data_IF_475670619588
#
_entry.id   IF_475670619588
#
_cell.length_a   1.000
_cell.length_b   1.000
_cell.length_c   1.000
_cell.angle_alpha   90.00
_cell.angle_beta   90.00
_cell.angle_gamma   90.00
#
_symmetry.space_group_name_H-M   'P 1'
#
loop_
_entity.id
_entity.type
_entity.pdbx_description
1 polymer ?
#
# COMPACT_ATOMS: atom_id res chain seq x y z
N UNK A 1 -40.73 -54.06 -2.19
CA UNK A 1 -41.08 -52.93 -1.40
C UNK A 1 -40.02 -52.11 -1.15
N UNK A 2 -39.35 -50.97 -2.23
CA UNK A 2 -38.52 -50.18 -1.27
C UNK A 2 -38.38 -49.04 -1.35
N UNK A 3 -38.15 -49.02 0.38
CA UNK A 3 -38.14 -47.59 1.25
C UNK A 3 -37.39 -46.62 0.42
N UNK A 4 -38.16 -45.43 0.20
CA UNK A 4 -37.92 -44.40 -0.46
C UNK A 4 -37.42 -43.83 0.61
N UNK A 5 -35.92 -43.38 0.73
CA UNK A 5 -35.23 -42.28 1.92
C UNK A 5 -35.84 -40.85 0.99
N UNK A 6 -36.73 -40.28 2.14
CA UNK A 6 -36.82 -38.77 1.47
C UNK A 6 -35.08 -37.97 1.85
N UNK A 7 -34.77 -37.31 1.46
CA UNK A 7 -33.78 -36.23 1.44
C UNK A 7 -34.12 -35.05 1.38
N UNK A 8 -34.42 -34.57 2.96
CA UNK A 8 -34.80 -33.53 3.08
C UNK A 8 -33.44 -32.27 2.85
N UNK A 9 -33.38 -31.60 1.77
CA UNK A 9 -32.87 -30.22 1.32
C UNK A 9 -33.14 -29.20 2.18
N UNK A 10 -32.45 -29.04 3.14
CA UNK A 10 -32.00 -28.29 4.11
C UNK A 10 -31.29 -26.91 3.68
N UNK A 11 -31.70 -26.28 2.68
CA UNK A 11 -31.21 -24.82 2.36
C UNK A 11 -31.19 -23.84 2.85
N UNK A 12 -30.04 -23.87 3.52
CA UNK A 12 -29.67 -22.53 4.44
C UNK A 12 -29.81 -21.29 3.70
N UNK A 13 -31.34 -20.98 3.86
CA UNK A 13 -31.41 -19.54 3.39
C UNK A 13 -30.79 -18.67 3.96
N UNK A 14 -29.61 -17.87 3.27
CA UNK A 14 -28.91 -17.45 4.45
C UNK A 14 -29.49 -15.67 4.00
N UNK A 15 -30.32 -15.35 5.42
CA UNK A 15 -31.12 -14.34 5.88
C UNK A 15 -29.99 -13.05 5.29
N UNK A 16 -30.71 -12.48 4.84
CA UNK A 16 -30.18 -10.80 4.06
C UNK A 16 -29.57 -10.32 4.85
N UNK A 17 -29.94 -10.32 6.54
CA UNK A 17 -29.34 -9.45 7.39
C UNK A 17 -28.04 -10.11 7.80
N UNK A 18 -27.37 -11.20 7.61
CA UNK A 18 -26.23 -11.98 8.29
C UNK A 18 -25.73 -11.51 7.03
N UNK A 19 -26.37 -11.65 5.66
CA UNK A 19 -25.26 -11.26 4.34
C UNK A 19 -24.48 -9.42 4.43
N UNK A 20 -25.25 -8.80 4.69
CA UNK A 20 -25.28 -7.43 5.37
C UNK A 20 -24.42 -7.59 6.64
N UNK A 21 -24.83 -8.01 7.49
CA UNK A 21 -23.65 -7.87 8.68
C UNK A 21 -21.92 -8.77 8.24
N UNK A 22 -22.08 -9.53 7.37
CA UNK A 22 -20.86 -10.05 7.43
C UNK A 22 -19.94 -9.29 5.90
N UNK A 23 -20.90 -8.48 5.24
CA UNK A 23 -20.23 -7.94 4.19
C UNK A 23 -19.45 -6.55 4.74
N UNK A 24 -20.61 -5.96 5.85
CA UNK A 24 -19.73 -4.92 7.01
C UNK A 24 -18.77 -5.02 7.32
N UNK A 25 -18.50 -6.36 8.38
CA UNK A 25 -17.34 -6.85 8.55
C UNK A 25 -16.28 -7.07 8.12
N UNK A 26 -16.22 -7.79 6.93
CA UNK A 26 -15.41 -8.06 5.76
C UNK A 26 -15.24 -6.73 4.97
N UNK A 27 -15.46 -5.56 5.37
CA UNK A 27 -15.31 -4.48 4.61
C UNK A 27 -14.61 -3.41 6.09
N UNK A 28 -14.10 -3.72 7.21
CA UNK A 28 -13.91 -3.39 8.16
C UNK A 28 -12.74 -4.34 8.61
N UNK A 29 -12.42 -5.51 7.99
CA UNK A 29 -11.35 -6.42 8.13
C UNK A 29 -10.68 -6.34 6.80
N UNK A 30 -11.23 -5.29 6.60
CA UNK A 30 -10.37 -5.16 4.86
C UNK A 30 -9.05 -4.45 4.92
N UNK A 31 -7.84 -5.21 4.52
CA UNK A 31 -6.70 -4.54 4.39
C UNK A 31 -6.23 -3.94 3.17
N UNK A 32 -5.82 -2.86 3.22
CA UNK A 32 -5.59 -1.98 1.69
C UNK A 32 -4.37 -1.75 1.54
N UNK A 33 -3.68 -2.29 0.66
CA UNK A 33 -2.85 -1.52 0.27
C UNK A 33 -2.30 -0.72 -0.96
N UNK A 34 -1.55 0.63 -0.52
CA UNK A 34 -1.80 1.45 -1.17
C UNK A 34 -0.29 1.81 -2.21
N UNK A 35 -0.15 1.50 -2.74
CA UNK A 35 1.20 1.59 -3.59
C UNK A 35 1.57 2.80 -4.31
N UNK A 36 2.49 3.50 -3.66
CA UNK A 36 2.82 4.77 -4.51
C UNK A 36 4.27 4.39 -5.34
N UNK A 37 4.67 4.47 -6.70
CA UNK A 37 5.87 4.23 -7.18
C UNK A 37 6.23 5.44 -8.29
N UNK A 38 7.76 6.04 -7.77
CA UNK A 38 7.86 7.02 -8.60
C UNK A 38 8.10 6.49 -10.30
N UNK A 39 7.83 7.01 -11.03
CA UNK A 39 8.13 7.21 -12.48
C UNK A 39 8.48 8.62 -12.70
N UNK A 40 9.20 9.02 -12.41
CA UNK A 40 9.79 10.02 -12.83
C UNK A 40 10.99 9.94 -13.75
N UNK A 41 11.94 10.59 -14.45
CA UNK A 41 12.96 10.77 -15.38
C UNK A 41 13.99 9.58 -14.89
N UNK A 42 14.31 10.24 -13.38
CA UNK A 42 15.89 9.36 -12.58
C UNK A 42 15.48 7.95 -12.62
N UNK A 43 13.92 7.42 -12.45
CA UNK A 43 13.92 6.05 -12.00
C UNK A 43 14.12 5.62 -13.75
N UNK A 44 14.40 5.67 -14.77
CA UNK A 44 14.35 5.17 -16.07
C UNK A 44 15.77 4.11 -15.88
N UNK A 45 17.17 4.35 -15.34
CA UNK A 45 17.97 3.09 -15.26
C UNK A 45 17.32 1.55 -13.92
N UNK A 46 16.37 2.23 -13.23
CA UNK A 46 16.43 1.26 -12.28
C UNK A 46 14.23 0.91 -12.62
N UNK A 47 14.17 1.35 -13.46
CA UNK A 47 12.81 0.51 -14.14
C UNK A 47 12.10 -0.85 -14.51
N UNK A 48 13.44 -1.26 -14.67
CA UNK A 48 13.29 -3.03 -14.43
C UNK A 48 13.26 -3.34 -13.30
N UNK A 49 14.64 -3.22 -12.43
CA UNK A 49 14.54 -3.49 -10.54
C UNK A 49 13.70 -3.31 -10.41
N UNK A 50 12.62 -1.87 -10.36
CA UNK A 50 11.59 -2.01 -9.28
C UNK A 50 10.44 -2.75 -10.15
N UNK A 51 10.10 -2.36 -11.34
CA UNK A 51 9.49 -3.71 -11.68
C UNK A 51 9.95 -5.30 -11.03
N UNK A 52 10.82 -6.15 -11.07
CA UNK A 52 11.11 -7.55 -10.46
C UNK A 52 10.72 -7.39 -9.03
N UNK A 53 11.03 -5.84 -8.31
CA UNK A 53 11.28 -6.07 -7.03
C UNK A 53 9.78 -6.10 -6.34
N UNK A 54 8.64 -5.10 -6.90
CA UNK A 54 7.46 -4.60 -7.12
C UNK A 54 6.75 -6.39 -7.26
N UNK A 55 7.13 -6.65 -8.36
CA UNK A 55 6.48 -8.15 -8.91
C UNK A 55 6.42 -8.94 -8.01
N UNK A 56 7.74 -9.38 -7.28
CA UNK A 56 8.05 -10.50 -6.30
C UNK A 56 7.12 -10.51 -4.90
N UNK A 57 7.36 -8.85 -5.10
CA UNK A 57 6.67 -8.52 -3.39
C UNK A 57 5.06 -8.74 -3.74
N UNK A 58 4.54 -8.35 -4.53
CA UNK A 58 2.85 -8.69 -5.33
C UNK A 58 3.00 -9.86 -5.04
N UNK A 59 3.44 -10.65 -5.75
CA UNK A 59 3.22 -12.32 -5.57
C UNK A 59 3.40 -13.27 -4.09
N UNK A 60 4.29 -11.96 -3.45
CA UNK A 60 4.53 -12.41 -1.54
C UNK A 60 2.74 -12.54 -1.23
N UNK A 61 2.27 -11.65 -1.79
CA UNK A 61 1.20 -10.77 -0.74
C UNK A 61 -0.01 -11.55 -1.30
N UNK A 62 -0.11 -12.00 -2.64
CA UNK A 62 -1.25 -12.70 -3.39
C UNK A 62 -1.16 -14.05 -2.27
N UNK A 63 -0.31 -15.06 -2.41
CA UNK A 63 0.11 -15.97 -1.51
C UNK A 63 -0.07 -16.34 0.03
N UNK A 64 0.06 -15.14 0.94
CA UNK A 64 -0.78 -14.71 2.19
C UNK A 64 -2.71 -14.98 1.94
N UNK A 65 -3.11 -15.61 2.91
CA UNK A 65 -4.11 -15.86 3.21
C UNK A 65 -4.96 -14.71 3.61
N UNK A 66 -4.94 -13.59 2.87
CA UNK A 66 -5.40 -12.16 2.71
C UNK A 66 -6.97 -12.02 2.81
N UNK A 67 -8.00 -12.36 3.33
CA UNK A 67 -9.28 -12.34 2.63
C UNK A 67 -9.41 -11.23 2.87
N UNK A 68 -10.11 -10.47 1.60
CA UNK A 68 -11.05 -9.58 1.00
C UNK A 68 -9.95 -8.00 1.15
N UNK A 69 -8.45 -8.21 0.67
CA UNK A 69 -7.48 -7.79 1.14
C UNK A 69 -7.63 -6.82 -0.25
N UNK A 70 -7.38 -5.08 -0.67
CA UNK A 70 -7.31 -4.73 -1.95
C UNK A 70 -5.98 -4.10 -1.97
N UNK A 71 -5.60 -4.12 -3.55
CA UNK A 71 -4.45 -3.83 -3.78
C UNK A 71 -5.07 -1.91 -5.00
N UNK A 72 -4.33 -1.16 -4.10
CA UNK A 72 -4.11 0.50 -5.46
C UNK A 72 -2.72 0.34 -5.49
N UNK A 73 -2.20 0.67 -6.77
CA UNK A 73 -1.45 0.81 -7.48
C UNK A 73 -1.12 1.80 -8.24
N UNK A 74 -0.63 2.71 -7.97
CA UNK A 74 -0.27 3.91 -8.59
C UNK A 74 1.06 4.53 -8.92
N UNK A 75 1.54 4.77 -10.67
CA UNK A 75 2.56 5.21 -10.43
C UNK A 75 2.36 7.06 -10.61
N UNK A 76 3.45 7.93 -10.42
CA UNK A 76 3.56 8.92 -10.34
C UNK A 76 5.17 9.94 -10.45
N UNK A 77 4.65 10.60 -11.39
CA UNK A 77 5.98 11.61 -11.93
C UNK A 77 5.36 13.04 -11.84
N UNK A 78 5.16 13.85 -13.00
CA UNK A 78 4.73 15.16 -13.03
C UNK A 78 3.25 15.08 -12.45
N UNK A 79 2.27 14.02 -13.30
CA UNK A 79 1.34 13.70 -12.40
C UNK A 79 0.91 12.36 -11.84
N UNK A 80 0.04 12.14 -10.78
CA UNK A 80 -0.21 10.58 -10.74
C UNK A 80 -1.03 10.00 -11.69
N UNK A 81 -1.12 8.71 -11.40
CA UNK A 81 -1.87 7.91 -12.56
C UNK A 81 -3.19 7.45 -12.05
N UNK A 82 -4.22 7.25 -12.29
CA UNK A 82 -5.45 6.69 -11.86
C UNK A 82 -5.63 5.86 -10.98
N UNK A 83 -6.45 6.17 -10.06
CA UNK A 83 -7.10 4.73 -9.06
C UNK A 83 -7.32 3.63 -9.70
N UNK A 84 -6.45 2.22 -9.42
CA UNK A 84 -6.88 0.81 -9.64
C UNK A 84 -7.02 -0.14 -8.57
N UNK A 85 -7.66 0.42 -7.94
CA UNK A 85 -8.00 -0.88 -6.68
C UNK A 85 -9.07 -1.39 -6.96
N UNK A 86 -8.39 -2.94 -6.73
CA UNK A 86 -9.01 -3.95 -6.77
C UNK A 86 -8.41 -5.14 -5.61
N UNK A 87 -9.01 -6.46 -5.96
CA UNK A 87 -8.86 -7.53 -5.18
C UNK A 87 -7.30 -7.54 -5.02
N UNK A 88 -6.87 -8.07 -4.06
CA UNK A 88 -5.39 -8.45 -3.99
C UNK A 88 -4.86 -9.19 -4.79
N UNK A 89 -5.70 -10.01 -4.81
CA UNK A 89 -5.41 -11.87 -5.72
C UNK A 89 -5.85 -11.52 -7.25
N UNK A 90 -6.40 -10.32 -7.90
CA UNK A 90 -6.48 -9.81 -9.47
C UNK A 90 -5.37 -8.81 -9.73
N UNK A 91 -5.14 -8.45 -8.58
CA UNK A 91 -3.76 -7.30 -8.67
C UNK A 91 -2.90 -7.67 -9.70
N UNK A 92 -2.58 -6.90 -10.83
CA UNK A 92 -1.66 -7.48 -12.34
C UNK A 92 -0.30 -6.98 -11.96
N UNK A 93 1.01 -7.72 -12.31
CA UNK A 93 2.57 -7.68 -11.71
C UNK A 93 2.10 -6.12 -13.51
N UNK A 94 3.10 -5.21 -12.71
CA UNK A 94 4.07 -4.15 -13.48
C UNK A 94 4.60 -4.34 -14.49
N UNK A 95 4.51 -4.82 -16.00
CA UNK A 95 4.73 -4.58 -17.02
C UNK A 95 5.53 -3.63 -17.86
N UNK A 96 6.57 -3.06 -18.78
CA UNK A 96 6.63 -2.05 -19.32
C UNK A 96 5.51 -0.65 -19.45
N UNK A 97 4.71 -1.60 -20.39
CA UNK A 97 3.65 -0.44 -21.01
C UNK A 97 2.51 -0.34 -19.54
N UNK A 98 2.80 -0.78 -18.20
CA UNK A 98 2.04 -0.41 -17.13
C UNK A 98 2.88 0.87 -16.50
N UNK A 99 4.45 0.65 -16.15
CA UNK A 99 5.35 1.08 -15.19
C UNK A 99 6.26 1.22 -16.47
N UNK A 100 6.42 2.57 -16.58
CA UNK A 100 8.17 3.03 -17.44
C UNK A 100 7.95 4.39 -17.02
N UNK A 101 9.17 4.75 -16.55
CA UNK A 101 9.80 6.25 -15.88
C UNK A 101 9.67 6.96 -17.27
N UNK A 102 8.85 8.32 -17.16
CA UNK A 102 8.98 9.14 -18.01
C UNK A 102 9.59 10.34 -17.30
N UNK A 103 10.28 11.25 -18.69
CA UNK A 103 10.78 12.30 -18.71
C UNK A 103 9.83 13.33 -18.38
N UNK A 104 10.10 13.81 -16.58
CA UNK A 104 9.37 15.05 -15.77
C UNK A 104 9.77 14.28 -14.75
N UNK A 105 9.28 15.58 -13.66
CA UNK A 105 9.71 15.67 -12.21
C UNK A 105 9.29 15.09 -11.46
N UNK A 106 8.82 15.00 -10.51
CA UNK A 106 8.38 13.96 -8.92
C UNK A 106 7.47 15.25 -8.46
N UNK A 107 6.03 14.69 -8.66
CA UNK A 107 5.01 15.64 -8.04
C UNK A 107 4.44 14.54 -6.56
N UNK A 108 5.62 14.45 -5.75
CA UNK A 108 5.71 13.28 -4.72
C UNK A 108 4.29 14.45 -3.46
N UNK A 109 4.32 15.10 -3.37
CA UNK A 109 3.02 15.57 -2.28
C UNK A 109 1.78 15.47 -3.04
N UNK A 110 1.70 15.83 -3.99
CA UNK A 110 0.84 15.93 -4.81
C UNK A 110 -0.52 14.15 -4.97
N UNK A 111 0.61 13.23 -5.27
CA UNK A 111 0.58 11.73 -4.88
C UNK A 111 0.27 11.75 -3.91
N UNK A 112 1.09 12.11 -2.85
CA UNK A 112 0.60 11.83 -1.50
C UNK A 112 -1.03 12.59 -0.66
N UNK A 113 -1.02 13.56 -0.95
CA UNK A 113 -2.15 14.16 -0.73
C UNK A 113 -3.24 13.69 -1.35
N UNK A 114 -3.35 13.38 -2.73
CA UNK A 114 -4.73 12.59 -3.41
C UNK A 114 -4.85 11.24 -3.05
N UNK A 115 -3.97 10.76 -2.79
CA UNK A 115 -3.84 9.42 -1.77
C UNK A 115 -4.63 9.39 -0.37
N UNK A 116 -3.93 9.85 0.29
CA UNK A 116 -4.28 10.20 1.64
C UNK A 116 -5.69 10.42 1.68
N UNK A 117 -6.57 11.56 0.93
CA UNK A 117 -7.44 12.10 0.82
C UNK A 117 -8.76 11.64 0.04
N UNK A 118 -8.10 10.65 -0.68
CA UNK A 118 -9.45 9.63 -1.41
C UNK A 118 -9.32 8.42 -0.91
N UNK A 119 -8.59 7.48 -0.38
CA UNK A 119 -8.90 7.03 0.08
C UNK A 119 -9.95 6.35 1.21
N UNK A 120 -10.47 5.23 1.07
CA UNK A 120 -12.20 4.84 1.66
C UNK A 120 -11.69 5.21 3.28
N UNK A 121 -12.27 5.31 4.22
CA UNK A 121 -12.29 5.41 5.50
C UNK A 121 -12.47 4.39 6.49
N UNK A 122 -12.84 3.48 5.59
CA UNK A 122 -12.86 2.15 6.17
C UNK A 122 -12.03 0.61 6.28
N UNK A 123 -11.65 0.30 7.43
CA UNK A 123 -10.56 -0.92 6.85
C UNK A 123 -9.07 -0.24 7.50
N UNK A 124 -8.23 -1.00 7.42
CA UNK A 124 -7.28 -0.96 7.72
C UNK A 124 -5.52 -0.71 6.63
N UNK A 125 -4.89 0.36 6.53
CA UNK A 125 -4.28 1.07 5.75
C UNK A 125 -3.08 0.30 5.68
N UNK A 126 -2.55 0.10 4.49
CA UNK A 126 -1.03 0.03 4.67
C UNK A 126 -0.43 1.00 2.82
N UNK A 127 0.17 1.68 3.49
CA UNK A 127 0.70 3.22 2.29
C UNK A 127 2.32 2.82 2.05
N UNK A 128 2.42 2.52 1.51
CA UNK A 128 4.24 2.31 0.41
C UNK A 128 4.24 3.50 -0.15
N UNK A 129 5.29 4.07 -0.02
CA UNK A 129 5.97 5.03 -1.14
C UNK A 129 7.35 4.71 -1.55
N UNK A 130 7.78 4.42 -2.97
CA UNK A 130 9.20 4.20 -3.25
C UNK A 130 9.07 5.54 -4.52
N UNK A 131 10.44 6.15 -4.10
CA UNK A 131 11.30 7.77 -4.57
C UNK A 131 12.23 7.19 -4.92
N UNK A 132 13.28 7.76 -5.87
CA UNK A 132 14.81 8.35 -5.83
C UNK A 132 15.08 9.89 -5.64
N UNK A 133 13.85 10.52 -5.52
CA UNK A 133 13.91 12.13 -5.17
C UNK A 133 12.87 12.87 -4.67
N UNK A 134 13.91 14.13 -4.42
CA UNK A 134 12.74 15.17 -3.88
C UNK A 134 11.60 15.33 -4.65
N UNK A 135 10.57 15.86 -3.84
CA UNK A 135 9.44 16.85 -4.82
C UNK A 135 9.98 18.23 -6.05
N UNK A 136 9.56 18.11 -6.84
CA UNK A 136 9.84 19.44 -7.50
C UNK A 136 8.88 19.72 -8.27
N UNK A 137 7.52 19.22 -8.32
CA UNK A 137 6.47 19.58 -9.10
C UNK A 137 5.31 19.82 -8.81
N UNK A 138 5.11 19.44 -7.42
CA UNK A 138 3.38 19.37 -6.66
C UNK A 138 2.95 21.08 -6.89
N UNK A 139 1.90 20.85 -6.69
CA UNK A 139 0.89 21.97 -6.82
C UNK A 139 0.02 22.26 -6.14
N UNK A 140 -0.84 20.97 -5.68
CA UNK A 140 -2.27 20.91 -5.08
C UNK A 140 -1.51 20.84 -3.84
N UNK A 141 -0.56 20.19 -3.09
CA UNK A 141 -0.50 19.96 -1.96
C UNK A 141 1.01 20.59 -1.48
N UNK A 142 1.43 20.59 -0.25
CA UNK A 142 2.33 21.11 -0.06
C UNK A 142 3.18 19.72 1.27
N UNK A 143 4.51 19.53 1.76
CA UNK A 143 4.77 19.01 2.52
C UNK A 143 3.84 18.72 3.73
N UNK A 144 4.00 20.02 4.72
CA UNK A 144 2.96 20.26 5.67
C UNK A 144 1.52 19.97 5.29
N UNK A 145 1.06 20.20 4.08
CA UNK A 145 -0.42 19.48 4.45
C UNK A 145 -0.75 17.95 4.21
N UNK A 146 0.14 17.33 3.49
CA UNK A 146 0.32 16.00 3.65
C UNK A 146 0.89 15.19 4.87
N UNK A 147 1.23 16.35 5.60
CA UNK A 147 1.64 15.74 6.95
C UNK A 147 0.56 15.51 8.15
N UNK A 148 -0.08 16.84 7.86
CA UNK A 148 -1.46 17.12 8.66
C UNK A 148 -2.52 15.64 8.60
N UNK A 149 -2.68 15.76 7.46
CA UNK A 149 -3.60 14.57 6.97
C UNK A 149 -2.79 13.12 7.28
N UNK A 150 -1.87 12.82 7.23
CA UNK A 150 -0.85 11.40 7.45
C UNK A 150 -1.04 11.03 8.77
N UNK A 151 -0.54 12.03 9.85
CA UNK A 151 -0.61 12.11 11.31
C UNK A 151 -1.58 12.01 11.77
N UNK A 152 -2.77 12.74 11.17
CA UNK A 152 -4.22 12.54 11.86
C UNK A 152 -4.75 10.69 11.11
N UNK A 153 -4.56 10.66 10.04
CA UNK A 153 -4.72 9.34 9.75
C UNK A 153 -3.82 8.07 10.43
N UNK A 154 -2.75 8.43 10.96
CA UNK A 154 -1.99 7.30 11.35
C UNK A 154 -2.30 7.21 13.22
N UNK A 155 -2.93 8.16 13.43
CA UNK A 155 -3.61 8.89 14.91
C UNK A 155 -4.54 7.11 15.12
N UNK A 156 -5.81 7.54 14.00
CA UNK A 156 -6.08 7.00 14.17
C UNK A 156 -5.87 5.22 14.63
N UNK A 157 -4.96 4.87 14.34
CA UNK A 157 -4.36 3.32 14.39
C UNK A 157 -4.44 2.51 13.02
N UNK A 158 -5.63 2.97 12.48
CA UNK A 158 -5.79 2.51 10.86
C UNK A 158 -4.59 2.39 9.82
N UNK A 159 -3.93 2.90 10.03
CA UNK A 159 -2.76 3.23 8.96
C UNK A 159 -1.45 2.72 9.47
N UNK A 160 -1.00 2.21 8.77
CA UNK A 160 0.78 2.13 8.23
C UNK A 160 1.22 2.90 7.54
N UNK A 161 2.03 3.71 7.38
CA UNK A 161 2.93 4.34 6.23
C UNK A 161 4.31 4.26 6.47
N UNK A 162 4.82 3.63 5.28
CA UNK A 162 6.28 3.62 4.93
C UNK A 162 6.60 3.93 3.72
N UNK A 163 7.89 4.33 3.71
CA UNK A 163 8.21 5.76 2.82
C UNK A 163 9.74 4.61 2.56
N UNK A 164 10.19 4.41 0.83
CA UNK A 164 11.40 3.34 0.74
C UNK A 164 12.08 4.46 -0.21
N UNK A 165 13.15 5.04 0.63
CA UNK A 165 13.86 6.54 -0.04
C UNK A 165 15.25 5.78 -0.54
N UNK A 166 15.48 6.48 -1.93
CA UNK A 166 16.32 5.86 -2.81
C UNK A 166 17.72 7.36 -2.82
N UNK A 167 17.28 7.87 -1.98
CA UNK A 167 18.76 9.51 -2.02
C UNK A 167 18.79 9.75 -0.40
N UNK A 168 19.40 10.65 -0.18
CA UNK A 168 20.65 10.96 1.17
C UNK A 168 19.65 11.96 2.44
N UNK A 169 18.56 12.75 1.47
CA UNK A 169 17.90 13.40 2.19
C UNK A 169 16.41 12.66 2.42
N UNK A 170 16.32 11.47 2.10
CA UNK A 170 14.75 10.81 2.06
C UNK A 170 14.45 10.66 3.81
N UNK A 171 15.14 10.61 4.44
CA UNK A 171 14.84 10.65 6.00
C UNK A 171 13.89 11.98 6.42
N UNK A 172 14.56 13.29 6.17
CA UNK A 172 14.45 14.81 6.02
C UNK A 172 13.02 14.49 5.38
N UNK A 173 12.98 14.16 4.17
CA UNK A 173 11.45 14.43 3.09
C UNK A 173 10.45 14.02 3.64
N UNK A 174 10.77 12.15 4.00
CA UNK A 174 9.78 11.49 4.69
C UNK A 174 9.28 11.61 5.96
N UNK A 175 10.50 12.68 6.98
CA UNK A 175 9.34 13.35 8.53
C UNK A 175 9.05 14.52 8.18
N UNK A 176 9.04 15.23 7.06
CA UNK A 176 8.40 16.62 6.41
C UNK A 176 7.13 16.18 6.18
N UNK A 177 7.06 14.85 5.22
CA UNK A 177 5.63 14.56 4.83
C UNK A 177 4.59 13.85 6.26
N UNK A 178 5.28 13.78 7.32
CA UNK A 178 4.50 12.91 8.57
C UNK A 178 5.23 11.90 8.27
N UNK A 179 5.42 11.20 8.32
CA UNK A 179 6.16 9.73 8.49
C UNK A 179 6.57 9.42 9.47
N UNK A 180 7.07 8.34 10.15
CA UNK A 180 7.33 8.31 11.11
C UNK A 180 8.70 7.52 11.41
N UNK A 181 9.89 8.08 11.88
CA UNK A 181 11.56 7.59 11.42
C UNK A 181 11.49 6.41 11.20
N UNK A 182 10.70 5.44 12.31
CA UNK A 182 11.25 3.72 11.82
C UNK A 182 10.32 3.33 10.86
N UNK A 183 9.26 4.09 9.76
CA UNK A 183 8.86 3.52 9.13
C UNK A 183 9.54 3.73 7.78
N UNK A 184 10.81 4.32 8.01
CA UNK A 184 11.59 4.94 6.58
C UNK A 184 12.50 4.21 6.83
N UNK A 185 12.82 3.69 5.18
CA UNK A 185 13.63 3.25 5.02
C UNK A 185 14.71 3.71 3.44
N UNK A 186 15.82 4.31 4.21
CA UNK A 186 16.81 4.88 3.17
C UNK A 186 17.94 3.96 2.77
N UNK A 187 18.32 3.78 1.03
CA UNK A 187 18.77 3.25 0.64
C UNK A 187 19.79 3.50 -0.97
N UNK A 188 20.79 3.37 -1.26
CA UNK A 188 21.16 3.52 -2.64
C UNK A 188 20.35 2.79 -3.53
N UNK A 189 20.34 3.24 -4.68
CA UNK A 189 19.09 2.65 -6.20
C UNK A 189 19.59 1.08 -6.25
N UNK A 190 20.89 1.21 -6.40
CA UNK A 190 21.87 -0.43 -6.71
C UNK A 190 20.89 -1.34 -5.81
N UNK A 191 20.78 -0.87 -4.66
CA UNK A 191 20.25 -1.58 -3.52
C UNK A 191 18.52 -2.11 -2.94
N UNK A 192 17.99 -1.48 -4.40
CA UNK A 192 16.76 -2.09 -4.46
C UNK A 192 15.83 -3.06 -4.45
N UNK A 193 16.63 -4.22 -4.86
CA UNK A 193 16.31 -5.54 -4.48
C UNK A 193 16.11 -5.87 -3.09
N UNK A 194 17.58 -5.30 -2.40
CA UNK A 194 17.77 -5.42 -1.05
C UNK A 194 16.22 -4.92 0.03
N UNK A 195 16.27 -3.81 -0.51
CA UNK A 195 15.20 -2.82 0.13
C UNK A 195 13.98 -3.25 0.39
N UNK A 196 13.30 -3.74 -1.21
CA UNK A 196 12.74 -4.62 -0.80
C UNK A 196 12.25 -5.82 -0.26
N UNK A 197 13.37 -6.61 -0.14
CA UNK A 197 13.48 -7.57 1.05
C UNK A 197 13.26 -7.87 2.38
N UNK A 198 13.93 -6.74 3.18
CA UNK A 198 13.70 -5.62 3.94
C UNK A 198 12.13 -5.42 4.45
N UNK A 199 11.55 -4.41 3.55
CA UNK A 199 10.26 -4.06 3.50
C UNK A 199 9.36 -5.66 3.69
N UNK A 200 9.48 -6.44 2.63
CA UNK A 200 9.17 -7.88 3.15
C UNK A 200 8.83 -8.67 4.33
N UNK A 201 10.41 -8.68 5.25
CA UNK A 201 10.34 -9.26 6.19
C UNK A 201 9.57 -8.34 7.36
N UNK A 202 9.96 -7.15 7.08
CA UNK A 202 9.60 -5.98 7.94
C UNK A 202 7.66 -6.25 8.09
N UNK A 203 7.17 -6.36 6.98
CA UNK A 203 5.72 -6.40 6.34
C UNK A 203 5.00 -7.73 6.96
N UNK A 204 6.09 -8.79 6.71
CA UNK A 204 5.45 -10.29 7.49
C UNK A 204 5.16 -10.14 9.06
N UNK A 205 6.57 -9.42 9.84
CA UNK A 205 6.59 -9.03 11.25
C UNK A 205 4.92 -8.57 11.69
N UNK A 206 4.69 -7.46 11.10
CA UNK A 206 3.81 -6.53 11.24
C UNK A 206 1.70 -7.37 10.73
N UNK A 207 2.30 -8.15 9.83
CA UNK A 207 1.35 -8.90 9.20
C UNK A 207 0.82 -10.15 10.10
N UNK A 208 1.70 -11.03 10.99
CA UNK A 208 1.17 -11.81 11.88
C UNK A 208 1.46 -11.15 13.27
N UNK A 209 1.51 -10.48 13.96
CA UNK A 209 1.51 -9.62 14.95
C UNK A 209 0.04 -9.21 14.93
N UNK A 210 -0.45 -9.36 16.29
CA UNK A 210 -1.43 -9.25 17.13
C UNK A 210 -2.21 -8.12 16.95
N UNK A 211 -3.32 -7.47 17.05
CA UNK A 211 -3.47 -5.86 17.15
C UNK A 211 -3.32 -5.11 18.17
N UNK A 212 -2.50 -5.62 19.21
CA UNK A 212 -1.37 -4.75 19.84
C UNK A 212 -0.55 -4.42 19.84
N UNK A 213 -0.08 -5.35 19.17
CA UNK A 213 1.49 -5.42 18.66
C UNK A 213 1.67 -4.89 17.21
N UNK A 214 0.88 -5.06 16.53
CA UNK A 214 0.47 -3.62 15.23
C UNK A 214 0.33 -2.48 15.48
N UNK A 215 -0.42 -2.27 16.45
CA UNK A 215 -0.35 -0.75 17.31
C UNK A 215 1.13 -0.02 17.85
N UNK A 216 1.64 -0.97 18.33
CA UNK A 216 3.07 -0.90 18.64
C UNK A 216 3.84 -0.45 17.58
N UNK A 217 3.97 -1.78 16.38
CA UNK A 217 4.68 -1.28 15.35
C UNK A 217 4.44 0.05 14.07
N UNK A 218 3.28 0.13 14.55
CA UNK A 218 2.99 1.58 14.04
C UNK A 218 3.19 2.69 14.17
N UNK A 219 3.51 2.91 15.98
CA UNK A 219 3.92 4.16 16.60
C UNK A 219 5.50 3.85 16.71
N UNK A 220 6.01 2.47 16.99
CA UNK A 220 7.43 2.62 17.02
C UNK A 220 8.66 2.29 16.06
N UNK A 221 7.94 1.55 14.81
CA UNK A 221 8.38 1.56 13.76
C UNK A 221 8.55 0.09 13.04
N UNK A 222 8.65 -0.26 11.95
CA UNK A 222 8.58 -1.54 11.16
C UNK A 222 10.09 -1.57 10.75
N UNK A 223 11.03 -0.71 11.00
CA UNK A 223 12.01 -1.59 10.41
C UNK A 223 13.25 -1.61 11.47
#
# INVERSE_FOLDING_TARGET
>A
MPTTISRSSEGATWDASKQHQYRAQAQQDALRFHFLLDASGSMEPYAEALRKAYNQYLRYLQRQQLRYAVCDTRCFGSTLQAATAQPLLDAQALRPETYSATYGGTALYDALGTVLTTAETIGQHLLMVYTDGQDNESRAYTASKVQEVLTTLQDTGDWLAVFLGAFDEALTVAQACGFRPGNVLVFPNEKLPQAFHQFREAMQRYLDASPAQRKQLQQGGIF
#
